data_IF_523187769930
#
_entry.id   IF_523187769930
#
_cell.length_a   1.000
_cell.length_b   1.000
_cell.length_c   1.000
_cell.angle_alpha   90.00
_cell.angle_beta   90.00
_cell.angle_gamma   90.00
#
_symmetry.space_group_name_H-M   'P 1'
#
loop_
_entity.id
_entity.type
_entity.pdbx_description
1 polymer ?
#
# COMPACT_ATOMS: atom_id res chain seq x y z
N UNK A 1 30.67 -14.97 28.81
CA UNK A 1 29.56 -15.53 27.43
C UNK A 1 28.41 -14.23 27.52
N UNK A 2 28.52 -13.42 26.62
CA UNK A 2 27.57 -12.83 26.70
C UNK A 2 26.69 -13.26 25.70
N UNK A 3 25.33 -13.41 26.10
CA UNK A 3 24.33 -13.36 24.92
C UNK A 3 24.05 -11.62 24.33
N UNK A 4 24.53 -11.74 23.28
CA UNK A 4 23.67 -10.52 22.41
C UNK A 4 22.27 -10.49 22.43
N UNK A 5 21.36 -9.52 22.75
CA UNK A 5 19.67 -9.83 22.62
C UNK A 5 19.75 -9.59 20.89
N UNK A 6 19.23 -10.25 20.36
CA UNK A 6 18.45 -10.49 19.20
C UNK A 6 17.39 -9.38 18.79
N UNK A 7 17.88 -8.39 18.83
CA UNK A 7 17.21 -7.36 18.62
C UNK A 7 16.67 -7.18 16.87
N UNK A 8 14.99 -7.97 17.36
CA UNK A 8 14.03 -8.07 16.59
C UNK A 8 14.20 -6.55 16.42
N UNK A 9 14.48 -5.89 15.16
CA UNK A 9 13.98 -4.44 14.67
C UNK A 9 12.32 -3.76 14.84
N UNK A 10 12.68 -3.16 16.34
CA UNK A 10 11.44 -2.37 16.73
C UNK A 10 10.13 -1.91 15.50
N UNK A 11 9.09 -2.18 14.97
CA UNK A 11 8.49 -2.16 14.25
C UNK A 11 7.98 -0.23 14.15
N UNK A 12 9.23 0.32 13.92
CA UNK A 12 8.86 1.78 13.64
C UNK A 12 8.33 2.16 12.35
N UNK A 13 6.83 2.99 13.15
CA UNK A 13 6.50 3.74 11.73
C UNK A 13 7.28 4.87 10.87
N UNK A 14 7.66 5.01 9.76
CA UNK A 14 8.10 5.59 9.29
C UNK A 14 7.85 6.73 8.46
N UNK A 15 6.04 6.26 8.02
CA UNK A 15 4.76 7.11 7.64
C UNK A 15 3.85 6.96 7.80
N UNK A 16 3.27 7.30 7.63
CA UNK A 16 1.49 7.14 7.61
C UNK A 16 0.97 8.53 6.81
N UNK A 17 0.09 7.80 6.49
CA UNK A 17 -0.94 8.84 5.35
C UNK A 17 -2.24 8.65 5.01
N UNK A 18 -3.16 9.19 4.59
CA UNK A 18 -4.01 9.33 4.17
C UNK A 18 -4.18 8.31 2.40
N UNK A 19 -4.67 7.54 2.60
CA UNK A 19 -4.39 6.30 0.81
C UNK A 19 -6.10 5.70 0.91
N UNK A 20 -6.33 5.89 -0.26
CA UNK A 20 -7.57 4.80 -0.81
C UNK A 20 -7.02 3.68 -1.32
N UNK A 21 -6.99 2.71 -1.30
CA UNK A 21 -6.64 1.11 -1.59
C UNK A 21 -7.80 1.14 -2.95
N UNK A 22 -7.50 1.02 -4.15
CA UNK A 22 -8.27 0.50 -5.45
C UNK A 22 -8.12 -0.63 -5.60
N UNK A 23 -9.36 -1.86 -5.07
CA UNK A 23 -9.35 -2.98 -5.04
C UNK A 23 -10.67 -3.69 -6.07
N UNK A 24 -10.55 -4.83 -6.31
CA UNK A 24 -11.55 -5.22 -7.45
C UNK A 24 -12.42 -5.89 -6.28
N UNK A 25 -14.33 -4.99 -6.99
CA UNK A 25 -15.22 -5.51 -6.10
C UNK A 25 -15.33 -6.86 -5.61
N UNK A 26 -15.54 -7.15 -4.57
CA UNK A 26 -16.32 -8.59 -3.67
C UNK A 26 -17.34 -9.16 -3.54
N UNK A 27 -18.07 -7.87 -4.45
CA UNK A 27 -19.78 -8.30 -4.17
C UNK A 27 -20.57 -7.99 -5.15
N UNK A 28 -21.17 -8.60 -6.14
CA UNK A 28 -22.41 -8.47 -6.55
C UNK A 28 -23.32 -6.28 -6.71
N UNK A 29 -23.10 -5.77 -5.05
CA UNK A 29 -23.28 -4.49 -4.94
C UNK A 29 -21.95 -3.56 -5.13
N UNK A 30 -21.18 -4.34 -4.35
CA UNK A 30 -19.78 -3.55 -4.88
C UNK A 30 -19.53 -3.34 -6.55
N UNK A 31 -20.20 -4.30 -7.33
CA UNK A 31 -20.22 -4.25 -8.24
C UNK A 31 -20.77 -2.94 -9.61
N UNK A 32 -21.87 -3.10 -8.36
CA UNK A 32 -22.75 -2.34 -9.18
C UNK A 32 -22.15 -0.69 -8.92
N UNK A 33 -22.07 -0.43 -7.35
CA UNK A 33 -21.64 0.77 -7.35
C UNK A 33 -20.40 1.05 -7.92
N UNK A 34 -18.89 0.35 -8.45
CA UNK A 34 -18.26 0.40 -8.69
C UNK A 34 -17.81 1.07 -10.92
N UNK A 35 -19.45 0.52 -11.41
CA UNK A 35 -19.77 1.30 -12.79
C UNK A 35 -19.40 2.48 -13.08
N UNK A 36 -19.46 3.81 -11.92
CA UNK A 36 -19.24 5.27 -12.15
C UNK A 36 -18.04 5.49 -12.38
N UNK A 37 -17.14 4.59 -11.29
CA UNK A 37 -15.73 4.62 -11.17
C UNK A 37 -14.56 4.03 -12.85
N UNK A 38 -15.56 3.62 -13.58
CA UNK A 38 -14.81 4.36 -15.37
C UNK A 38 -14.48 5.09 -15.58
N UNK A 39 -15.69 6.64 -15.04
CA UNK A 39 -15.53 7.86 -15.44
C UNK A 39 -14.67 8.59 -14.85
N UNK A 40 -13.72 7.90 -13.60
CA UNK A 40 -12.63 8.35 -13.35
C UNK A 40 -11.18 7.77 -13.50
N UNK A 41 -11.37 7.01 -13.98
CA UNK A 41 -10.15 5.91 -14.12
C UNK A 41 -9.98 4.87 -13.70
N UNK A 42 -10.57 4.84 -12.59
CA UNK A 42 -10.72 3.36 -11.63
C UNK A 42 -12.07 2.61 -12.35
N UNK A 43 -11.84 1.94 -13.42
CA UNK A 43 -12.57 0.49 -14.27
C UNK A 43 -13.10 -0.02 -13.69
N UNK A 44 -13.93 0.06 -12.85
CA UNK A 44 -14.84 -0.93 -12.29
C UNK A 44 -13.67 -1.27 -10.84
N UNK A 45 -13.21 -0.72 -10.36
CA UNK A 45 -12.42 -0.81 -9.12
C UNK A 45 -13.10 -0.13 -7.82
N UNK A 46 -13.52 -0.43 -6.43
CA UNK A 46 -13.75 0.08 -5.51
C UNK A 46 -12.47 0.90 -4.96
N UNK A 47 -12.96 1.91 -4.57
CA UNK A 47 -12.03 2.98 -3.82
C UNK A 47 -12.02 2.64 -2.67
N UNK A 48 -11.30 2.16 -1.57
CA UNK A 48 -11.53 1.83 -0.18
C UNK A 48 -10.88 2.70 0.73
N UNK A 49 -11.51 4.29 1.41
CA UNK A 49 -10.71 5.03 2.15
C UNK A 49 -9.92 4.25 3.10
N UNK A 50 -8.63 4.94 3.59
CA UNK A 50 -8.03 4.19 4.73
C UNK A 50 -6.59 5.14 5.21
N UNK A 51 -5.82 4.53 6.10
CA UNK A 51 -4.65 5.09 6.31
C UNK A 51 -3.46 4.12 5.18
N UNK A 52 -2.70 4.15 4.80
CA UNK A 52 -1.47 3.80 4.78
C UNK A 52 0.14 4.05 5.24
N UNK A 53 0.19 2.93 6.15
CA UNK A 53 1.36 3.17 6.82
C UNK A 53 3.02 2.27 6.25
N UNK A 54 4.01 3.18 6.25
CA UNK A 54 5.47 2.24 5.91
C UNK A 54 6.09 2.07 7.31
N UNK A 55 6.72 1.35 7.64
CA UNK A 55 7.28 0.83 9.22
C UNK A 55 8.63 0.17 8.44
N UNK A 56 9.26 -0.01 9.67
CA UNK A 56 11.11 -0.26 8.94
C UNK A 56 10.71 -1.75 8.64
N UNK A 57 9.48 -2.54 8.79
CA UNK A 57 9.36 -4.37 8.63
C UNK A 57 8.09 -4.24 7.58
N UNK A 58 7.03 -3.35 7.02
CA UNK A 58 5.92 -3.39 6.13
C UNK A 58 5.36 -2.25 5.94
N UNK A 59 4.51 -2.51 4.74
CA UNK A 59 3.81 -1.21 4.40
C UNK A 59 2.00 -2.33 4.61
N UNK A 60 1.60 -1.52 5.57
CA UNK A 60 0.52 -1.74 6.22
C UNK A 60 -0.62 -1.03 5.88
N UNK A 61 -2.05 -1.25 5.14
CA UNK A 61 -3.21 -0.19 4.61
C UNK A 61 -4.34 -0.94 5.56
N UNK A 62 -4.50 0.16 6.08
CA UNK A 62 -5.80 -0.09 7.30
C UNK A 62 -7.08 1.38 7.07
N UNK A 63 -8.25 0.05 6.62
CA UNK A 63 -9.09 0.71 6.07
C UNK A 63 -10.32 1.29 7.38
N UNK A 64 -10.94 2.27 6.99
CA UNK A 64 -11.90 2.68 8.00
C UNK A 64 -12.70 2.08 8.22
N UNK A 65 -13.23 2.00 9.37
CA UNK A 65 -14.56 1.01 10.22
C UNK A 65 -15.62 1.08 9.44
N UNK A 66 -15.77 2.37 8.67
CA UNK A 66 -17.45 2.07 7.88
C UNK A 66 -17.31 1.64 6.58
N UNK A 67 -16.11 0.97 5.89
CA UNK A 67 -16.10 0.43 4.70
C UNK A 67 -16.36 -1.14 4.74
N UNK A 68 -17.39 -1.58 3.59
CA UNK A 68 -17.53 -3.02 3.55
C UNK A 68 -15.91 -3.54 3.01
N UNK A 69 -16.37 -5.16 3.87
CA UNK A 69 -15.63 -5.80 3.63
C UNK A 69 -14.11 -5.53 4.00
N UNK A 70 -13.97 -4.85 5.25
CA UNK A 70 -12.72 -3.75 6.25
C UNK A 70 -11.76 -5.24 6.45
N UNK A 71 -12.30 -6.01 6.71
CA UNK A 71 -11.20 -7.15 7.14
C UNK A 71 -10.41 -7.86 6.30
N UNK A 72 -10.95 -8.19 5.63
CA UNK A 72 -10.47 -8.07 3.27
C UNK A 72 -9.62 -7.07 3.42
N UNK A 73 -9.77 -6.06 3.59
CA UNK A 73 -9.50 -4.61 3.09
C UNK A 73 -7.83 -4.25 3.40
N UNK A 74 -7.65 -4.84 4.55
CA UNK A 74 -6.79 -4.66 5.62
C UNK A 74 -5.59 -5.81 4.66
N UNK A 75 -4.36 -4.33 4.15
CA UNK A 75 -3.35 -5.22 4.09
C UNK A 75 -2.11 -5.24 4.60
N UNK A 76 -1.12 -6.53 4.64
CA UNK A 76 -0.07 -6.06 4.92
C UNK A 76 1.23 -7.09 4.21
N UNK A 77 2.19 -6.13 3.70
CA UNK A 77 3.12 -6.01 2.57
C UNK A 77 4.55 -6.30 3.38
N UNK A 78 5.28 -7.18 3.23
CA UNK A 78 6.76 -7.25 4.07
C UNK A 78 7.28 -6.10 3.05
N UNK A 79 8.40 -5.43 3.67
CA UNK A 79 9.25 -4.71 2.80
C UNK A 79 10.30 -5.48 1.61
N UNK A 80 10.57 -6.69 2.29
CA UNK A 80 11.42 -7.52 1.21
C UNK A 80 10.51 -8.48 -0.05
N UNK A 81 9.08 -8.19 -0.09
CA UNK A 81 8.35 -8.74 -0.58
C UNK A 81 7.81 -7.61 -1.95
N UNK A 82 8.79 -6.33 -1.54
CA UNK A 82 8.08 -5.37 -2.45
C UNK A 82 9.35 -5.08 -3.86
N UNK A 83 8.85 -5.45 -4.97
CA UNK A 83 9.90 -5.37 -6.18
C UNK A 83 10.03 -4.27 -6.59
N UNK A 84 8.81 -3.46 -7.09
CA UNK A 84 8.59 -2.24 -7.16
C UNK A 84 7.95 -0.76 -6.81
N UNK A 85 7.99 0.39 -6.38
CA UNK A 85 6.99 1.04 -6.03
C UNK A 85 6.95 2.73 -6.87
N UNK A 86 5.90 2.71 -7.92
CA UNK A 86 6.22 3.48 -9.50
C UNK A 86 4.99 4.71 -8.82
N UNK A 87 5.10 5.66 -9.45
CA UNK A 87 3.87 6.75 -9.55
C UNK A 87 3.10 6.28 -10.68
N UNK A 88 2.19 6.65 -10.45
CA UNK A 88 1.08 6.34 -11.53
C UNK A 88 -0.08 7.42 -11.54
N UNK A 89 -0.45 8.47 -12.57
CA UNK A 89 -0.79 9.14 -12.87
C UNK A 89 -2.17 8.62 -13.74
N UNK A 90 -3.35 8.73 -13.95
CA UNK A 90 -4.27 8.94 -14.89
C UNK A 90 -5.31 9.51 -14.76
N UNK A 91 -5.38 10.51 -15.52
CA UNK A 91 -6.38 11.75 -15.73
C UNK A 91 -6.34 12.51 -14.27
N UNK A 92 -7.22 12.61 -13.24
CA UNK A 92 -7.36 12.78 -12.06
C UNK A 92 -6.82 12.24 -10.75
N UNK A 93 -6.45 10.79 -11.15
CA UNK A 93 -5.79 10.06 -10.11
C UNK A 93 -4.38 9.99 -10.01
N UNK A 94 -3.88 10.78 -8.84
CA UNK A 94 -2.97 10.31 -7.75
C UNK A 94 -2.24 9.04 -7.45
N UNK A 95 -1.79 7.86 -8.15
CA UNK A 95 -1.47 6.96 -7.58
C UNK A 95 0.13 6.21 -6.98
N UNK A 96 0.19 6.20 -6.51
CA UNK A 96 1.44 4.93 -6.12
C UNK A 96 0.81 3.32 -6.14
N UNK A 97 2.05 2.57 -7.11
CA UNK A 97 1.60 1.44 -7.32
C UNK A 97 2.84 0.52 -6.67
N UNK A 98 2.40 -0.26 -5.84
CA UNK A 98 3.15 -1.28 -5.45
C UNK A 98 3.00 -2.85 -6.15
N UNK A 99 4.67 -3.13 -6.29
CA UNK A 99 4.36 -4.27 -7.12
C UNK A 99 4.38 -5.74 -5.78
N UNK A 100 4.20 -6.73 -6.22
CA UNK A 100 5.14 -7.81 -4.70
C UNK A 100 4.94 -9.13 -5.51
N UNK A 101 5.62 -9.84 -5.05
CA UNK A 101 6.45 -10.97 -4.74
C UNK A 101 4.80 -12.13 -5.00
N UNK A 102 4.38 -12.07 -4.34
CA UNK A 102 3.09 -12.76 -4.16
C UNK A 102 1.65 -12.34 -4.94
N UNK A 103 2.47 -11.93 -6.06
CA UNK A 103 1.36 -12.10 -7.37
C UNK A 103 0.09 -10.78 -7.88
N UNK A 104 0.83 -9.37 -7.57
CA UNK A 104 0.14 -7.98 -8.30
C UNK A 104 0.81 -7.06 -7.71
N UNK A 105 0.05 -5.68 -8.42
CA UNK A 105 -0.02 -4.65 -7.98
C UNK A 105 -1.26 -3.97 -7.64
N UNK A 106 -0.82 -3.36 -5.96
CA UNK A 106 -1.67 -2.93 -5.32
C UNK A 106 -1.20 -1.24 -5.67
N UNK A 107 -2.70 -0.68 -6.16
CA UNK A 107 -2.81 0.85 -6.58
C UNK A 107 -3.44 1.41 -5.30
N UNK A 108 -2.72 2.34 -4.75
CA UNK A 108 -3.24 3.36 -3.54
C UNK A 108 -3.17 5.13 -4.19
N UNK A 109 -4.47 5.59 -4.19
CA UNK A 109 -4.72 6.88 -4.57
C UNK A 109 -4.64 7.45 -3.14
N UNK A 110 -3.50 8.55 -3.68
CA UNK A 110 -2.98 9.17 -2.56
C UNK A 110 -1.88 10.29 -2.87
N UNK A 111 -2.07 11.70 -2.51
CA UNK A 111 -1.13 13.21 -2.78
C UNK A 111 0.35 12.49 -2.09
N UNK A 112 0.69 11.39 -1.49
CA UNK A 112 1.80 11.56 -0.64
C UNK A 112 2.65 10.34 -1.59
N UNK A 113 2.26 10.23 -2.88
CA UNK A 113 2.84 8.97 -3.76
C UNK A 113 4.70 9.53 -2.94
N UNK A 114 5.12 10.57 -3.53
CA UNK A 114 6.82 10.46 -3.27
C UNK A 114 6.91 10.27 -2.03
N UNK A 115 6.60 10.45 -1.02
CA UNK A 115 7.15 10.29 0.40
C UNK A 115 6.73 8.92 0.92
N UNK A 116 5.80 7.83 0.56
CA UNK A 116 5.36 6.89 0.36
C UNK A 116 6.97 5.69 -0.33
N UNK A 117 7.21 5.83 -1.38
CA UNK A 117 8.44 5.49 -2.03
C UNK A 117 9.67 5.98 -1.12
N UNK A 118 9.84 7.09 -0.56
CA UNK A 118 10.89 7.25 0.11
C UNK A 118 10.82 6.54 1.39
N UNK A 119 9.72 6.50 1.79
CA UNK A 119 9.60 5.88 3.36
C UNK A 119 9.76 4.01 3.05
N UNK A 120 9.45 3.48 1.95
CA UNK A 120 10.00 2.52 1.85
C UNK A 120 11.73 1.92 1.26
N UNK A 121 12.06 3.13 0.38
CA UNK A 121 13.56 2.62 0.08
C UNK A 121 14.13 3.03 1.78
N UNK A 122 13.82 3.94 2.28
CA UNK A 122 13.90 3.94 4.02
C UNK A 122 14.12 2.50 4.96
N UNK A 123 13.02 1.35 4.67
CA UNK A 123 12.87 0.49 5.07
C UNK A 123 14.15 -0.47 4.75
N UNK A 124 13.76 -0.50 3.64
CA UNK A 124 14.31 -1.88 2.86
C UNK A 124 16.29 -0.88 3.22
N UNK A 125 16.96 -0.22 3.10
CA UNK A 125 17.92 0.49 3.29
C UNK A 125 18.64 -0.04 5.06
N UNK A 126 17.46 0.00 5.51
CA UNK A 126 17.66 -0.23 7.29
C UNK A 126 17.61 -1.74 7.30
N UNK A 127 16.86 -2.41 6.18
CA UNK A 127 17.07 -4.37 6.53
C UNK A 127 18.17 -4.60 5.58
N UNK A 128 19.69 -3.76 5.07
CA UNK A 128 20.23 -4.06 3.89
C UNK A 128 19.55 -4.45 2.43
N UNK A 129 17.90 -3.90 2.51
CA UNK A 129 17.96 -5.27 1.10
C UNK A 129 18.19 -3.87 -0.07
N UNK A 130 17.98 -4.73 -1.34
CA UNK A 130 18.92 -3.71 -2.65
C UNK A 130 17.49 -2.58 -2.62
N UNK A 131 17.79 -1.52 -3.31
CA UNK A 131 16.59 -0.21 -3.38
C UNK A 131 16.09 -0.71 -4.81
N UNK A 132 14.76 -0.39 -4.77
CA UNK A 132 13.72 -0.36 -5.49
C UNK A 132 14.12 0.66 -7.07
N UNK A 133 14.65 0.17 -8.16
CA UNK A 133 14.65 1.06 -9.20
C UNK A 133 13.37 1.59 -9.91
N UNK A 134 13.78 2.90 -9.40
CA UNK A 134 12.62 4.08 -9.73
C UNK A 134 12.01 3.85 -11.44
#
# INVERSE_FOLDING_TARGET
MMMTPEMTPETQVLLRVPANHLARPASAFEQFISLPAILTGARGRVARGGHLSVTTTEVVFEPHSMNLNNDRSRLRIPIAEILAARPKVFILHVTVVISTARGGDLEFVTWSRKRIIAAIQQARAAQGLHLLMQ
#
